data_IF_498861983607
#
_entry.id   IF_498861983607
#
_cell.length_a   1.000
_cell.length_b   1.000
_cell.length_c   1.000
_cell.angle_alpha   90.00
_cell.angle_beta   90.00
_cell.angle_gamma   90.00
#
_symmetry.space_group_name_H-M   'P 1'
#
loop_
_entity.id
_entity.type
_entity.pdbx_description
1 polymer ?
#
# COMPACT_ATOMS: atom_id res chain seq x y z
N UNK A 1 7.70 -2.52 -5.66
CA UNK A 1 8.71 -2.72 -6.79
C UNK A 1 8.03 -4.07 -6.42
N UNK A 2 7.65 -4.25 -8.19
CA UNK A 2 7.64 -5.52 -8.81
C UNK A 2 9.25 -6.50 -8.84
N UNK A 3 9.76 -6.81 -7.47
CA UNK A 3 10.88 -7.87 -7.53
C UNK A 3 10.88 -8.83 -8.19
N UNK A 4 12.08 -9.56 -8.79
CA UNK A 4 12.18 -10.77 -9.26
C UNK A 4 11.47 -12.30 -8.55
N UNK A 5 11.70 -11.70 -7.02
CA UNK A 5 10.95 -12.58 -6.09
C UNK A 5 9.62 -12.94 -6.74
N UNK A 6 9.09 -11.84 -6.35
CA UNK A 6 7.09 -11.72 -6.53
C UNK A 6 6.99 -12.35 -7.68
N UNK A 7 7.85 -12.32 -8.53
CA UNK A 7 7.29 -12.93 -9.81
C UNK A 7 7.55 -14.79 -9.93
N UNK A 8 8.53 -14.73 -9.48
CA UNK A 8 8.85 -16.26 -9.06
C UNK A 8 7.62 -17.03 -8.23
N UNK A 9 7.54 -15.63 -6.84
CA UNK A 9 6.09 -16.47 -6.13
C UNK A 9 4.76 -16.75 -6.86
N UNK A 10 4.61 -15.73 -7.99
CA UNK A 10 3.62 -15.67 -8.65
C UNK A 10 3.17 -16.84 -9.24
N UNK A 11 4.35 -16.83 -10.59
CA UNK A 11 4.44 -18.58 -11.58
C UNK A 11 4.47 -19.49 -10.58
N UNK A 12 5.18 -19.63 -9.35
CA UNK A 12 5.04 -21.20 -8.60
C UNK A 12 3.32 -21.19 -8.23
N UNK A 13 2.75 -20.10 -7.63
CA UNK A 13 1.36 -19.87 -7.13
C UNK A 13 0.10 -20.49 -8.63
N UNK A 14 0.67 -19.91 -9.36
CA UNK A 14 -0.51 -20.10 -10.89
C UNK A 14 0.07 -21.06 -11.16
N UNK A 15 1.31 -21.83 -11.34
CA UNK A 15 1.64 -23.04 -11.90
C UNK A 15 0.83 -24.60 -10.74
N UNK A 16 0.69 -24.45 -9.33
CA UNK A 16 0.24 -25.04 -8.44
C UNK A 16 -1.51 -25.17 -8.51
N UNK A 17 -1.88 -23.80 -9.10
CA UNK A 17 -3.34 -23.27 -8.97
C UNK A 17 -3.54 -24.54 -10.49
N UNK A 18 -2.64 -24.23 -11.42
CA UNK A 18 -3.23 -25.05 -12.96
C UNK A 18 -3.43 -26.62 -12.62
N UNK A 19 -1.72 -27.01 -11.71
CA UNK A 19 -1.58 -28.68 -11.81
C UNK A 19 -2.83 -28.97 -10.52
N UNK A 20 -3.39 -28.35 -9.88
CA UNK A 20 -4.51 -28.95 -8.90
C UNK A 20 -5.79 -28.82 -9.60
N UNK A 21 -5.99 -28.15 -10.67
CA UNK A 21 -7.27 -27.90 -10.97
C UNK A 21 -7.87 -29.47 -11.91
N UNK A 22 -9.00 -29.45 -11.60
CA UNK A 22 -9.42 -30.74 -12.30
C UNK A 22 -9.30 -30.58 -14.33
N UNK A 23 -9.61 -29.91 -14.27
CA UNK A 23 -9.37 -29.11 -15.48
C UNK A 23 -8.72 -27.95 -15.92
N UNK A 24 -7.76 -28.19 -16.72
CA UNK A 24 -6.29 -27.83 -17.00
C UNK A 24 -6.25 -26.70 -17.88
N UNK A 25 -7.11 -25.93 -17.65
CA UNK A 25 -7.54 -24.54 -18.88
C UNK A 25 -6.14 -23.62 -18.37
N UNK A 26 -5.34 -24.16 -19.80
CA UNK A 26 -4.03 -23.12 -19.59
C UNK A 26 -4.69 -21.64 -20.07
N UNK A 27 -5.43 -21.69 -20.38
CA UNK A 27 -5.85 -19.90 -20.68
C UNK A 27 -6.61 -19.19 -19.52
N UNK A 28 -7.25 -19.77 -19.20
CA UNK A 28 -7.45 -19.56 -17.21
C UNK A 28 -6.75 -19.41 -16.23
N UNK A 29 -4.95 -20.20 -16.75
CA UNK A 29 -4.22 -20.10 -15.91
C UNK A 29 -3.05 -18.74 -15.84
N UNK A 30 -2.95 -18.53 -17.22
CA UNK A 30 -2.33 -17.78 -17.84
C UNK A 30 -3.40 -16.02 -17.30
N UNK A 31 -4.43 -15.93 -17.46
CA UNK A 31 -5.38 -14.68 -16.78
C UNK A 31 -4.99 -14.99 -15.33
N UNK A 32 -5.00 -15.60 -14.95
CA UNK A 32 -4.73 -15.10 -13.68
C UNK A 32 -3.48 -14.53 -13.02
N UNK A 33 -2.55 -15.65 -13.83
CA UNK A 33 -1.10 -15.03 -13.37
C UNK A 33 -0.93 -13.47 -13.88
N UNK A 34 -1.12 -12.94 -14.46
CA UNK A 34 -1.11 -12.01 -15.54
C UNK A 34 -2.19 -10.67 -14.22
N UNK A 35 -3.34 -11.54 -13.95
CA UNK A 35 -3.90 -10.72 -12.89
C UNK A 35 -2.96 -10.44 -11.73
N UNK A 36 -2.59 -11.45 -11.24
CA UNK A 36 -1.91 -11.25 -10.04
C UNK A 36 -0.37 -10.43 -10.05
N UNK A 37 -0.17 -10.54 -11.40
CA UNK A 37 0.94 -9.63 -11.55
C UNK A 37 0.96 -8.06 -11.59
N UNK A 38 -0.46 -7.52 -12.07
CA UNK A 38 -1.25 -6.40 -12.35
C UNK A 38 -1.21 -6.02 -10.81
N UNK A 39 -1.98 -6.79 -9.80
CA UNK A 39 -1.97 -6.22 -9.04
C UNK A 39 -0.88 -6.09 -7.58
N UNK A 40 -0.07 -6.72 -7.70
CA UNK A 40 1.24 -6.46 -7.33
C UNK A 40 1.38 -4.88 -7.67
N UNK A 41 1.66 -4.83 -8.77
CA UNK A 41 2.07 -3.98 -9.62
C UNK A 41 0.95 -2.16 -8.78
N UNK A 42 -0.20 -2.50 -8.97
CA UNK A 42 -1.21 -1.13 -8.32
C UNK A 42 -1.05 -1.42 -7.04
N UNK A 43 -0.45 -2.55 -6.21
CA UNK A 43 -0.22 -2.39 -4.77
C UNK A 43 1.06 -1.78 -4.31
N UNK A 44 2.43 -1.29 -5.48
CA UNK A 44 3.07 -0.68 -5.42
C UNK A 44 3.11 0.57 -5.67
N UNK A 45 1.70 1.14 -6.82
CA UNK A 45 1.55 2.33 -6.50
C UNK A 45 1.02 2.88 -5.42
N UNK A 46 -0.01 2.26 -5.35
CA UNK A 46 -0.40 2.18 -3.58
C UNK A 46 0.89 2.73 -2.51
N UNK A 47 1.44 2.13 -2.47
CA UNK A 47 2.74 2.08 -1.68
C UNK A 47 2.96 3.55 -1.88
N UNK A 48 3.36 4.41 -3.19
CA UNK A 48 3.81 5.34 -3.15
C UNK A 48 2.64 6.58 -2.87
N UNK A 49 1.19 6.79 -3.08
CA UNK A 49 0.56 7.02 -2.51
C UNK A 49 0.22 7.19 -1.03
N UNK A 50 0.42 6.56 -0.43
CA UNK A 50 0.55 5.92 1.05
C UNK A 50 1.46 7.08 1.83
N UNK A 51 2.36 8.03 1.08
CA UNK A 51 3.19 8.61 1.58
C UNK A 51 2.84 10.01 2.27
N UNK A 52 1.82 10.30 0.83
CA UNK A 52 1.19 11.60 0.93
C UNK A 52 -0.30 11.26 2.09
N UNK A 53 -0.56 10.39 1.89
CA UNK A 53 -2.29 9.80 2.60
C UNK A 53 -1.60 10.08 4.64
N UNK A 54 -0.53 9.58 4.51
CA UNK A 54 -0.13 9.53 6.13
C UNK A 54 0.28 10.81 6.62
N UNK A 55 1.07 11.89 5.43
CA UNK A 55 1.11 13.45 5.87
C UNK A 55 -0.36 13.98 6.17
N UNK A 56 -1.07 13.67 4.93
CA UNK A 56 -2.74 13.77 5.42
C UNK A 56 -3.60 14.31 6.58
N UNK A 57 -2.94 12.70 6.79
CA UNK A 57 -4.01 12.15 7.87
C UNK A 57 -3.14 12.72 9.27
N UNK A 58 -1.93 12.93 9.77
CA UNK A 58 -0.74 13.60 10.72
C UNK A 58 -1.62 15.03 10.69
N UNK A 59 -1.51 15.42 9.65
CA UNK A 59 -2.12 17.06 9.52
C UNK A 59 -3.43 17.13 10.09
N UNK A 60 -4.61 16.40 9.56
CA UNK A 60 -6.15 16.17 10.34
C UNK A 60 -6.01 15.90 11.71
N UNK A 61 -5.03 14.93 12.16
CA UNK A 61 -4.71 14.35 13.36
C UNK A 61 -4.01 15.99 14.30
N UNK A 62 -3.20 16.52 14.20
CA UNK A 62 -2.78 18.16 14.83
C UNK A 62 -3.61 19.12 15.01
N UNK A 63 -4.62 19.11 13.78
CA UNK A 63 -5.81 20.08 13.76
C UNK A 63 -6.99 19.40 15.06
N UNK A 64 -7.19 18.25 14.77
CA UNK A 64 -8.28 17.50 16.11
C UNK A 64 -7.54 17.77 17.17
N UNK A 65 -6.64 17.45 17.53
CA UNK A 65 -6.11 17.50 18.68
C UNK A 65 -6.42 18.87 19.40
N UNK A 66 -5.43 20.02 18.59
CA UNK A 66 -5.70 21.29 18.97
C UNK A 66 -7.25 21.76 19.57
N UNK A 67 -8.19 21.06 19.13
CA UNK A 67 -9.77 20.97 19.77
C UNK A 67 -10.04 20.07 20.23
N UNK A 68 -9.13 19.26 21.15
CA UNK A 68 -9.69 19.39 22.56
C UNK A 68 -10.37 19.58 23.29
N UNK A 69 -11.29 19.28 24.57
CA UNK A 69 -11.56 20.45 25.17
C UNK A 69 -10.97 20.64 26.46
N UNK A 70 -10.04 19.38 26.82
CA UNK A 70 -8.79 20.02 27.64
C UNK A 70 -7.62 19.44 26.98
N UNK A 71 -6.81 20.53 26.29
CA UNK A 71 -5.54 20.25 25.33
C UNK A 71 -4.43 20.45 25.97
N UNK A 72 -3.54 19.58 25.82
CA UNK A 72 -2.17 19.37 26.54
C UNK A 72 -1.03 20.73 26.47
N UNK A 73 -0.29 20.57 26.52
CA UNK A 73 0.64 21.84 26.15
C UNK A 73 1.23 21.34 24.52
N UNK A 74 1.79 19.76 24.67
CA UNK A 74 1.73 19.08 22.76
C UNK A 74 1.04 19.25 21.89
N UNK A 75 -0.65 19.15 22.88
CA UNK A 75 -1.46 19.42 21.72
C UNK A 75 -1.64 20.89 20.85
N UNK A 76 -1.53 22.35 21.90
CA UNK A 76 -1.33 23.25 21.63
C UNK A 76 -0.11 23.73 20.73
N UNK A 77 1.32 22.93 21.49
CA UNK A 77 2.38 23.22 20.58
C UNK A 77 2.71 21.96 19.58
N UNK A 78 2.04 21.69 18.80
CA UNK A 78 2.50 19.92 18.30
C UNK A 78 3.87 20.38 17.11
N UNK A 79 4.43 19.08 17.69
CA UNK A 79 5.87 19.13 16.16
C UNK A 79 5.10 18.94 14.89
N UNK A 80 5.51 20.12 14.11
CA UNK A 80 5.57 20.39 12.29
C UNK A 80 6.52 19.34 12.01
N UNK A 81 7.48 19.07 12.52
CA UNK A 81 8.61 18.67 11.66
C UNK A 81 8.30 17.43 10.89
N UNK A 82 7.41 16.36 10.48
CA UNK A 82 6.65 15.68 10.29
C UNK A 82 6.28 16.15 9.02
N UNK A 83 5.48 16.80 9.06
CA UNK A 83 4.13 17.47 8.42
C UNK A 83 4.70 18.50 7.37
N UNK A 84 5.61 19.14 7.66
CA UNK A 84 6.42 20.11 7.41
C UNK A 84 7.54 19.32 6.33
N UNK A 85 7.53 18.58 5.94
CA UNK A 85 8.62 18.40 5.46
C UNK A 85 8.85 17.92 3.99
N UNK A 86 9.94 17.90 3.56
CA UNK A 86 9.83 18.28 1.87
C UNK A 86 9.84 17.17 0.71
N UNK A 87 10.14 15.94 1.52
CA UNK A 87 9.92 14.31 1.15
C UNK A 87 8.59 14.43 0.55
N UNK A 88 7.62 14.43 1.51
CA UNK A 88 6.46 14.69 1.51
C UNK A 88 5.10 15.49 1.30
N UNK A 89 6.07 16.66 0.98
CA UNK A 89 5.36 18.28 0.62
C UNK A 89 4.41 17.75 -1.05
#
# INVERSE_FOLDING_TARGET
MLNRRHLRIKVLQALYAYYRSDGKDFSAGETELFFGINKIYELYVFYLLLFGEVRSFAQYRIEENKKKKLPSKQDLEPNLKFVNNFVFS
#
